data_IF_101617359696
#
_entry.id   IF_101617359696
#
_cell.length_a   1.000
_cell.length_b   1.000
_cell.length_c   1.000
_cell.angle_alpha   90.00
_cell.angle_beta   90.00
_cell.angle_gamma   90.00
#
_symmetry.space_group_name_H-M   'P 1'
#
loop_
_entity.id
_entity.type
_entity.pdbx_description
1 polymer ?
#
# COMPACT_ATOMS: atom_id res chain seq x y z
N UNK A 1 40.45 -47.24 -28.01
CA UNK A 1 39.70 -46.74 -27.58
C UNK A 1 38.66 -46.78 -26.50
N UNK A 2 38.94 -46.40 -25.36
CA UNK A 2 38.02 -46.04 -24.11
C UNK A 2 38.03 -44.75 -23.80
N UNK A 3 36.68 -43.83 -23.07
CA UNK A 3 36.17 -43.13 -22.40
C UNK A 3 35.13 -42.65 -22.74
N UNK A 4 33.98 -43.12 -21.30
CA UNK A 4 32.67 -43.01 -21.11
C UNK A 4 32.79 -41.65 -20.84
N UNK A 5 31.68 -40.80 -20.97
CA UNK A 5 31.63 -39.52 -20.03
C UNK A 5 29.41 -39.73 -20.35
N UNK A 6 28.88 -40.45 -19.20
CA UNK A 6 27.51 -39.86 -19.05
C UNK A 6 27.83 -38.70 -18.08
N UNK A 7 26.50 -38.10 -17.54
CA UNK A 7 26.36 -37.20 -17.27
C UNK A 7 26.23 -35.84 -17.79
N UNK A 8 25.62 -35.15 -19.04
CA UNK A 8 24.67 -34.02 -18.90
C UNK A 8 23.08 -33.71 -18.28
N UNK A 9 23.13 -33.37 -17.48
CA UNK A 9 22.50 -32.12 -16.82
C UNK A 9 21.00 -32.46 -17.06
N UNK A 10 20.23 -33.00 -15.86
CA UNK A 10 18.88 -32.88 -15.30
C UNK A 10 18.49 -31.43 -16.00
N UNK A 11 18.03 -30.64 -16.52
CA UNK A 11 17.35 -29.32 -16.22
C UNK A 11 16.20 -29.58 -16.19
N UNK A 12 15.41 -29.80 -15.00
CA UNK A 12 13.96 -29.64 -14.52
C UNK A 12 14.14 -27.80 -14.99
N UNK A 13 13.24 -27.11 -16.12
CA UNK A 13 12.67 -26.38 -16.16
C UNK A 13 11.14 -26.64 -15.99
N UNK A 14 10.53 -26.66 -14.44
CA UNK A 14 9.36 -26.35 -14.24
C UNK A 14 9.21 -25.32 -13.63
N UNK A 15 9.63 -24.13 -14.47
CA UNK A 15 8.89 -22.68 -13.93
C UNK A 15 8.20 -22.10 -15.10
N UNK A 16 6.80 -22.84 -14.78
CA UNK A 16 5.78 -22.21 -15.23
C UNK A 16 5.16 -21.54 -14.05
N UNK A 17 5.68 -20.59 -14.06
CA UNK A 17 5.20 -19.42 -12.92
C UNK A 17 3.64 -18.98 -13.82
N UNK A 18 2.49 -20.13 -12.94
CA UNK A 18 1.51 -19.38 -13.10
C UNK A 18 0.91 -18.62 -12.51
N UNK A 19 0.82 -17.16 -13.49
CA UNK A 19 0.37 -15.81 -13.07
C UNK A 19 -0.82 -16.22 -12.88
N UNK A 20 -1.70 -16.96 -11.63
CA UNK A 20 -2.52 -16.85 -11.41
C UNK A 20 -2.72 -17.20 -9.98
N UNK A 21 -2.58 -15.47 -9.39
CA UNK A 21 -3.40 -14.93 -8.43
C UNK A 21 -3.58 -14.22 -8.31
N UNK A 22 -5.35 -14.45 -8.89
CA UNK A 22 -6.22 -13.28 -8.19
C UNK A 22 -7.07 -14.12 -7.04
N UNK A 23 -6.56 -13.78 -5.81
CA UNK A 23 -7.37 -14.06 -4.64
C UNK A 23 -6.94 -13.09 -3.72
N UNK A 24 -8.04 -11.96 -3.46
CA UNK A 24 -8.71 -11.41 -2.49
C UNK A 24 -7.78 -12.03 -0.85
N UNK A 25 -6.96 -11.49 -0.83
CA UNK A 25 -6.57 -11.73 0.83
C UNK A 25 -7.72 -11.16 1.66
N UNK A 26 -9.29 -12.55 1.69
CA UNK A 26 -10.22 -12.16 2.87
C UNK A 26 -9.51 -13.14 4.09
N UNK A 27 -9.18 -12.84 5.05
CA UNK A 27 -9.62 -12.81 6.11
C UNK A 27 -10.71 -12.33 6.67
N UNK A 28 -12.15 -12.90 6.38
CA UNK A 28 -12.99 -12.17 7.02
C UNK A 28 -13.66 -12.72 8.28
N UNK A 29 -12.91 -13.46 8.79
CA UNK A 29 -13.33 -13.76 10.11
C UNK A 29 -12.35 -13.45 11.10
N UNK A 30 -13.25 -12.49 11.81
CA UNK A 30 -12.99 -11.24 13.12
C UNK A 30 -11.87 -10.64 12.79
N UNK A 31 -11.98 -9.17 11.84
CA UNK A 31 -11.58 -7.99 11.66
C UNK A 31 -12.51 -7.40 13.41
N UNK A 32 -10.95 -7.36 14.27
CA UNK A 32 -11.40 -7.15 15.49
C UNK A 32 -11.91 -4.88 15.46
N UNK A 33 -12.86 -4.47 16.51
CA UNK A 33 -13.42 -3.17 16.06
C UNK A 33 -12.81 -2.56 15.87
N UNK A 34 -11.16 -2.01 15.83
CA UNK A 34 -10.31 -1.12 15.74
C UNK A 34 -9.40 -1.99 14.13
N UNK A 35 -9.15 -1.69 13.00
CA UNK A 35 -8.43 -2.18 12.00
C UNK A 35 -8.27 -0.95 10.94
N UNK A 36 -7.14 -1.17 10.24
CA UNK A 36 -6.56 -0.29 9.34
C UNK A 36 -7.25 -0.75 7.74
N UNK A 37 -7.87 -0.13 6.70
CA UNK A 37 -7.91 -0.57 5.37
C UNK A 37 -6.95 -0.27 4.49
N UNK A 38 -5.41 -0.36 4.09
CA UNK A 38 -4.92 0.28 3.47
C UNK A 38 -5.08 -0.24 1.90
N UNK A 39 -5.46 0.87 1.04
CA UNK A 39 -5.74 1.30 -0.52
C UNK A 39 -4.89 1.76 -1.21
N UNK A 40 -4.10 0.85 -2.37
CA UNK A 40 -2.93 1.54 -3.30
C UNK A 40 -3.87 1.70 -4.56
N UNK A 41 -3.46 2.66 -5.09
CA UNK A 41 -3.70 2.92 -6.88
C UNK A 41 -2.68 2.16 -7.44
N UNK A 42 -3.15 1.57 -8.10
CA UNK A 42 -2.12 0.99 -9.14
C UNK A 42 -1.87 1.90 -10.70
N UNK A 43 -2.74 2.62 -11.11
CA UNK A 43 -2.24 3.41 -12.37
C UNK A 43 -1.80 2.94 -13.56
N UNK A 44 -3.10 1.54 -14.16
CA UNK A 44 -2.72 0.68 -14.82
C UNK A 44 -3.20 0.85 -15.96
N UNK A 45 -4.77 1.12 -16.00
CA UNK A 45 -6.18 1.16 -16.88
C UNK A 45 -6.28 2.21 -17.96
N UNK A 46 -6.08 3.45 -17.60
CA UNK A 46 -6.24 4.47 -18.27
C UNK A 46 -4.91 6.03 -18.23
N UNK A 47 -5.34 7.02 -19.07
CA UNK A 47 -4.04 7.94 -19.17
C UNK A 47 -4.55 8.90 -18.40
N UNK A 48 -4.04 8.15 -17.27
CA UNK A 48 -4.14 9.64 -15.45
C UNK A 48 -3.91 10.80 -16.32
N UNK A 49 -4.00 11.70 -15.12
CA UNK A 49 -3.19 13.00 -15.11
C UNK A 49 -2.32 12.51 -14.67
N UNK A 50 -0.71 13.56 -14.58
CA UNK A 50 -0.16 13.49 -14.17
C UNK A 50 0.67 13.22 -12.72
N UNK A 51 -0.54 14.14 -12.01
CA UNK A 51 -0.91 13.88 -10.43
C UNK A 51 -2.26 13.16 -10.03
N UNK A 52 -2.25 12.39 -9.50
CA UNK A 52 -2.95 11.92 -8.77
C UNK A 52 -4.11 12.51 -7.10
N UNK A 53 -4.96 13.31 -7.38
CA UNK A 53 -5.32 14.27 -5.59
C UNK A 53 -5.98 12.67 -5.23
N UNK A 54 -6.59 13.40 -4.21
CA UNK A 54 -8.10 12.23 -3.52
C UNK A 54 -9.43 12.01 -4.44
N UNK A 55 -9.99 13.21 -4.89
CA UNK A 55 -10.78 12.72 -6.13
C UNK A 55 -10.42 12.24 -7.33
N UNK A 56 -9.91 12.23 -7.69
CA UNK A 56 -9.36 11.32 -8.88
C UNK A 56 -9.05 9.86 -8.10
N UNK A 57 -8.47 9.70 -6.85
CA UNK A 57 -7.72 8.20 -6.60
C UNK A 57 -9.57 7.90 -5.86
N UNK A 58 -10.54 8.42 -5.69
CA UNK A 58 -11.48 7.43 -5.52
C UNK A 58 -12.18 7.45 -6.57
N UNK A 59 -12.02 8.37 -7.81
CA UNK A 59 -13.06 8.28 -8.93
C UNK A 59 -12.69 6.93 -10.00
N UNK A 60 -11.34 6.34 -9.49
CA UNK A 60 -11.05 4.82 -10.24
C UNK A 60 -10.80 3.93 -9.07
N UNK A 61 -12.16 3.29 -9.15
CA UNK A 61 -11.74 2.93 -7.86
C UNK A 61 -11.57 1.19 -8.05
N UNK A 62 -11.71 0.75 -9.49
CA UNK A 62 -11.37 -0.24 -10.46
C UNK A 62 -9.93 -0.72 -10.56
N UNK A 63 -8.89 0.50 -10.29
CA UNK A 63 -7.46 0.33 -10.35
C UNK A 63 -7.28 1.07 -8.59
N UNK A 64 -7.99 -0.04 -7.58
CA UNK A 64 -7.42 0.05 -6.58
C UNK A 64 -7.12 -1.38 -5.76
N UNK A 65 -5.68 -1.57 -5.48
CA UNK A 65 -6.22 -2.93 -4.16
C UNK A 65 -5.86 -2.91 -2.89
N UNK A 66 -6.05 -3.36 -2.12
CA UNK A 66 -6.76 -3.27 -0.44
C UNK A 66 -6.07 -4.22 0.31
N UNK A 67 -5.58 -4.06 1.12
CA UNK A 67 -4.94 -4.74 2.19
C UNK A 67 -5.57 -4.40 3.57
N UNK A 68 -5.78 -5.21 4.05
CA UNK A 68 -5.81 -5.00 5.95
C UNK A 68 -5.60 -5.13 6.92
N UNK A 69 -4.79 -4.35 7.77
CA UNK A 69 -3.84 -4.35 8.64
C UNK A 69 -4.51 -4.30 10.01
N UNK A 70 -3.95 -5.65 10.72
CA UNK A 70 -4.29 -5.43 11.96
C UNK A 70 -3.03 -4.98 12.62
N UNK A 71 -3.39 -4.14 14.34
CA UNK A 71 -2.80 -4.02 14.85
C UNK A 71 -1.87 -3.10 14.78
N UNK A 72 -1.30 -2.16 14.14
CA UNK A 72 -0.42 -0.95 13.40
C UNK A 72 -0.67 0.07 13.95
N UNK A 73 -0.45 0.99 14.54
CA UNK A 73 -0.26 2.42 14.75
C UNK A 73 -0.06 3.23 14.11
N UNK A 74 -0.33 3.28 13.13
CA UNK A 74 -0.13 4.33 11.78
C UNK A 74 -0.18 5.86 12.10
N UNK A 75 -1.58 6.21 12.54
CA UNK A 75 -1.88 7.11 13.11
C UNK A 75 -1.06 8.35 14.06
N UNK A 76 -0.51 7.15 14.79
CA UNK A 76 0.44 7.68 16.58
C UNK A 76 1.45 8.39 15.33
N UNK A 77 2.32 6.92 14.44
CA UNK A 77 3.75 7.28 13.94
C UNK A 77 3.18 8.45 13.39
N UNK A 78 2.59 8.50 12.41
CA UNK A 78 2.04 9.88 11.54
C UNK A 78 1.88 11.28 12.21
N UNK A 79 0.94 11.04 13.25
CA UNK A 79 0.88 12.59 13.75
C UNK A 79 2.53 12.68 14.84
N UNK A 80 3.13 11.75 15.32
CA UNK A 80 4.57 12.18 15.79
C UNK A 80 5.92 12.49 14.56
N UNK A 81 5.05 12.95 13.47
CA UNK A 81 6.23 13.45 12.04
C UNK A 81 5.88 15.10 12.44
N UNK A 82 6.82 15.95 11.44
CA UNK A 82 6.85 17.30 11.64
C UNK A 82 5.84 17.46 10.85
N UNK A 83 5.05 18.47 11.20
CA UNK A 83 3.88 19.07 10.69
C UNK A 83 4.20 19.74 9.62
N UNK A 84 3.84 20.16 8.66
CA UNK A 84 4.05 20.72 7.22
C UNK A 84 3.04 21.74 6.85
N UNK A 85 1.99 22.05 7.72
CA UNK A 85 1.06 23.01 7.45
C UNK A 85 -0.76 22.34 7.51
N UNK A 86 -1.64 22.60 6.62
CA UNK A 86 -2.77 22.52 6.28
C UNK A 86 -3.25 22.22 4.80
N UNK A 87 -2.02 21.92 3.92
CA UNK A 87 -2.15 21.76 2.33
C UNK A 87 -2.67 20.31 2.41
N UNK A 88 -2.79 19.68 1.38
CA UNK A 88 -3.33 18.83 0.44
C UNK A 88 -2.29 18.73 -0.74
N UNK A 89 -1.64 16.71 -0.44
CA UNK A 89 -0.67 16.64 -1.53
C UNK A 89 -1.60 16.74 -2.98
N UNK A 90 -0.83 16.11 -3.99
CA UNK A 90 -1.38 15.97 -5.97
C UNK A 90 -1.44 15.18 -5.75
N UNK A 91 -0.52 14.38 -4.99
CA UNK A 91 0.31 12.76 -5.70
C UNK A 91 -0.62 11.72 -4.42
N UNK A 92 -1.64 11.17 -4.54
CA UNK A 92 -2.08 10.07 -3.44
C UNK A 92 -1.85 8.83 -4.24
N UNK A 93 -1.11 8.12 -4.02
CA UNK A 93 -1.07 6.56 -4.26
C UNK A 93 -1.08 6.08 -3.41
N UNK A 94 -1.50 6.08 -1.57
CA UNK A 94 -2.04 5.05 -0.64
C UNK A 94 -3.07 6.27 0.22
N UNK A 95 -4.24 5.14 0.45
CA UNK A 95 -4.96 5.89 1.45
C UNK A 95 -5.07 4.62 2.54
N UNK A 96 -5.12 4.72 3.88
CA UNK A 96 -5.42 4.46 4.87
C UNK A 96 -6.78 4.64 6.11
N UNK A 97 -7.69 3.94 5.63
CA UNK A 97 -8.68 4.25 6.22
C UNK A 97 -8.72 3.47 7.42
N UNK A 98 -8.80 4.75 9.03
CA UNK A 98 -8.38 4.08 10.33
C UNK A 98 -10.41 4.05 10.77
N UNK A 99 -10.28 2.31 11.05
CA UNK A 99 -11.65 2.26 11.30
C UNK A 99 -11.45 2.16 12.99
N UNK A 100 -12.56 2.46 13.90
CA UNK A 100 -12.40 2.45 15.33
C UNK A 100 -14.18 2.40 15.36
N UNK A 101 -14.39 0.83 16.10
CA UNK A 101 -15.41 0.54 16.24
C UNK A 101 -16.39 0.62 14.99
N UNK A 102 -16.00 -0.09 14.19
CA UNK A 102 -16.43 -0.38 12.64
C UNK A 102 -16.83 1.26 12.22
N UNK A 103 -16.23 2.16 12.53
CA UNK A 103 -16.24 3.71 11.91
C UNK A 103 -15.42 3.98 11.15
N UNK A 104 -15.42 4.48 10.01
CA UNK A 104 -14.35 5.02 9.62
C UNK A 104 -14.15 6.67 10.47
N UNK A 105 -13.29 6.36 11.38
CA UNK A 105 -12.83 8.04 12.21
C UNK A 105 -11.92 8.41 11.38
N UNK A 106 -10.79 8.39 10.65
CA UNK A 106 -9.30 8.83 10.32
C UNK A 106 -8.95 8.45 8.83
N UNK A 107 -8.95 9.61 7.75
CA UNK A 107 -8.20 9.11 6.45
C UNK A 107 -6.86 9.62 6.33
N UNK A 108 -6.02 8.74 6.00
CA UNK A 108 -4.37 9.15 5.51
C UNK A 108 -4.37 9.25 4.52
N UNK A 109 -3.76 9.83 3.67
CA UNK A 109 -3.32 9.83 2.50
C UNK A 109 -1.87 9.79 2.69
N UNK A 110 -1.50 9.47 1.26
CA UNK A 110 0.15 9.01 1.32
C UNK A 110 0.52 9.33 -0.28
N UNK A 111 1.74 9.57 -0.60
CA UNK A 111 2.50 9.50 -1.71
C UNK A 111 3.02 7.92 -2.05
N UNK A 112 3.69 7.72 -3.23
CA UNK A 112 4.20 6.44 -3.32
C UNK A 112 5.33 6.12 -3.01
N UNK A 113 6.34 7.00 -2.22
CA UNK A 113 7.01 6.78 -1.81
C UNK A 113 6.49 6.74 0.11
N UNK A 114 5.40 6.73 0.57
CA UNK A 114 5.02 6.58 1.89
C UNK A 114 5.80 7.55 2.57
N UNK A 115 5.99 8.95 2.16
CA UNK A 115 6.96 9.22 2.75
C UNK A 115 6.11 10.83 3.18
N UNK A 116 5.60 11.40 2.16
CA UNK A 116 4.31 12.53 2.38
C UNK A 116 3.26 11.92 3.11
N UNK A 117 2.51 12.34 4.19
CA UNK A 117 1.03 12.10 4.74
C UNK A 117 0.61 12.74 4.49
N UNK A 118 -0.78 12.79 4.69
CA UNK A 118 -1.95 13.77 5.11
C UNK A 118 -2.89 12.87 5.39
N UNK A 119 -3.66 13.98 6.89
CA UNK A 119 -4.55 13.14 7.92
C UNK A 119 -5.58 14.00 7.27
N UNK A 120 -6.50 13.20 7.35
CA UNK A 120 -7.71 13.92 6.74
C UNK A 120 -8.72 13.93 7.76
N UNK A 121 -9.13 14.67 8.74
CA UNK A 121 -10.58 14.81 9.82
C UNK A 121 -11.47 15.73 8.97
N UNK A 122 -12.73 14.89 9.01
CA UNK A 122 -13.97 15.87 7.75
C UNK A 122 -13.54 16.58 7.03
N UNK A 123 -13.35 17.90 6.98
CA UNK A 123 -12.99 18.49 5.74
C UNK A 123 -11.77 19.59 5.61
N UNK A 124 -10.92 19.02 6.96
CA UNK A 124 -9.45 19.50 7.40
C UNK A 124 -8.49 18.23 7.36
N UNK A 125 -7.22 19.20 6.52
CA UNK A 125 -6.21 18.42 6.00
C UNK A 125 -5.23 18.85 6.82
N UNK A 126 -4.16 18.11 7.08
CA UNK A 126 -2.67 18.31 8.07
C UNK A 126 -1.87 17.67 7.49
N UNK A 127 -0.90 18.10 6.99
CA UNK A 127 0.45 17.48 6.22
C UNK A 127 1.35 17.09 6.85
N UNK A 128 2.15 15.81 7.23
CA UNK A 128 3.25 15.58 7.96
C UNK A 128 4.46 14.63 6.92
N UNK A 129 5.93 14.82 7.34
CA UNK A 129 6.37 14.77 6.20
C UNK A 129 7.47 14.00 7.37
N UNK A 130 7.66 12.11 6.45
CA UNK A 130 8.62 11.28 7.51
C UNK A 130 9.90 11.04 6.58
N UNK A 131 10.78 12.23 6.65
CA UNK A 131 11.96 12.50 6.22
C UNK A 131 13.03 11.61 5.97
N UNK A 132 13.11 10.70 7.15
CA UNK A 132 13.77 9.56 7.03
C UNK A 132 13.31 8.15 6.89
N UNK A 133 11.97 8.42 6.52
CA UNK A 133 11.21 7.11 5.62
C UNK A 133 11.38 5.88 6.85
N UNK A 134 11.07 6.49 7.99
CA UNK A 134 11.12 5.12 9.00
C UNK A 134 9.77 4.41 8.92
N UNK A 135 8.58 5.00 8.66
CA UNK A 135 6.87 4.19 8.31
C UNK A 135 7.17 3.76 7.06
N UNK A 136 7.51 4.54 6.00
CA UNK A 136 8.09 3.60 4.93
C UNK A 136 8.38 1.91 4.90
N UNK A 137 9.59 2.24 5.40
CA UNK A 137 10.86 1.12 5.91
C UNK A 137 9.78 0.22 6.42
N UNK A 138 9.04 0.42 8.15
CA UNK A 138 8.71 -0.41 8.87
C UNK A 138 7.54 -1.15 7.54
N UNK A 139 6.30 -0.51 6.75
CA UNK A 139 5.75 -0.75 6.36
C UNK A 139 5.96 -1.81 4.94
N UNK A 140 6.64 -1.48 4.38
CA UNK A 140 7.72 -2.58 3.44
C UNK A 140 8.01 -3.58 4.19
N UNK A 141 8.67 -3.81 4.97
CA UNK A 141 9.24 -4.61 5.58
C UNK A 141 8.13 -5.78 6.07
N UNK A 142 6.65 -4.96 6.35
CA UNK A 142 6.01 -6.15 7.48
C UNK A 142 4.75 -6.59 6.31
N UNK A 143 4.72 -5.93 4.83
CA UNK A 143 3.96 -5.92 3.73
C UNK A 143 4.51 -6.10 2.28
N UNK A 144 4.63 -7.18 1.53
CA UNK A 144 5.15 -6.90 0.28
C UNK A 144 4.22 -5.78 -0.58
N UNK A 145 2.58 -5.99 -0.24
CA UNK A 145 1.64 -4.56 -0.56
C UNK A 145 2.45 -3.61 -1.06
N UNK A 146 3.57 -2.80 -0.08
CA UNK A 146 3.87 -1.53 -0.06
C UNK A 146 5.24 -1.87 -1.44
N UNK A 147 5.21 -2.87 -1.27
CA UNK A 147 7.05 -2.76 -2.27
C UNK A 147 6.34 -2.58 -3.54
N UNK A 148 7.68 -1.60 -4.52
CA UNK A 148 7.01 -1.42 -5.88
C UNK A 148 7.75 -2.43 -7.12
N UNK A 149 7.68 -3.41 -6.65
CA UNK A 149 8.26 -4.51 -7.36
C UNK A 149 7.19 -5.71 -6.58
N UNK A 150 6.33 -6.28 -7.28
CA UNK A 150 5.19 -7.27 -6.92
C UNK A 150 5.55 -8.79 -7.79
#
# INVERSE_FOLDING_TARGET
MKKMNYIKIILILTLVYSCSTKKTFQNDDEIGQNSITAIKFMGTVTTHPSSTNEKSFWAFKDEHVILKIRNYNILDEVKSLKNKGNDMMMDVNYSFLIKQNNKITDTLYSDSSLKSWVLKKGKTYTMFSDDEGKIAQNLRQSYSFFNDCW
#
